data_IF_931768079380
#
_entry.id   IF_931768079380
#
_cell.length_a   1.000
_cell.length_b   1.000
_cell.length_c   1.000
_cell.angle_alpha   90.00
_cell.angle_beta   90.00
_cell.angle_gamma   90.00
#
_symmetry.space_group_name_H-M   'P 1'
#
loop_
_entity.id
_entity.type
_entity.pdbx_description
1 polymer ?
#
# COMPACT_ATOMS: atom_id res chain seq x y z
N UNK A 1 -16.83 -21.43 8.33
CA UNK A 1 -16.64 -20.15 8.42
C UNK A 1 -15.29 -21.03 8.03
N UNK A 2 -15.03 -20.91 6.95
CA UNK A 2 -13.74 -21.07 6.46
C UNK A 2 -13.00 -19.61 6.13
N UNK A 3 -11.73 -19.27 6.80
CA UNK A 3 -10.61 -18.24 6.41
C UNK A 3 -9.74 -18.99 5.21
N UNK A 4 -9.80 -18.53 4.54
CA UNK A 4 -8.60 -18.29 3.27
C UNK A 4 -7.24 -17.71 3.56
N UNK A 5 -7.00 -18.12 4.79
CA UNK A 5 -4.82 -17.67 4.47
C UNK A 5 -4.39 -17.93 3.41
N UNK A 6 -4.45 -17.01 2.44
CA UNK A 6 -3.32 -16.95 1.30
C UNK A 6 -2.09 -16.61 1.92
N UNK A 7 -1.41 -18.01 1.70
CA UNK A 7 0.15 -17.90 1.73
C UNK A 7 0.56 -17.51 0.35
N UNK A 8 1.28 -16.31 0.68
CA UNK A 8 1.97 -15.71 -0.97
C UNK A 8 3.51 -16.17 -0.60
N UNK A 9 3.19 -17.79 -1.06
CA UNK A 9 4.80 -17.70 -0.92
C UNK A 9 5.43 -17.21 -2.26
N UNK A 10 6.78 -16.69 -2.03
CA UNK A 10 7.53 -15.99 -3.02
C UNK A 10 8.26 -16.77 -3.66
N UNK A 11 8.09 -17.71 -5.15
CA UNK A 11 9.02 -18.47 -5.35
C UNK A 11 11.00 -18.46 -5.13
N UNK A 12 11.60 -18.99 -4.90
CA UNK A 12 13.51 -18.67 -5.12
C UNK A 12 14.06 -18.11 -6.14
N UNK A 13 12.93 -18.21 -7.62
CA UNK A 13 13.37 -17.53 -8.54
C UNK A 13 12.96 -16.03 -8.49
N UNK A 14 11.93 -15.87 -7.80
CA UNK A 14 11.55 -14.73 -8.14
C UNK A 14 12.12 -14.12 -6.71
N UNK A 15 12.37 -14.62 -5.58
CA UNK A 15 13.01 -13.99 -4.33
C UNK A 15 14.20 -13.64 -5.24
N UNK A 16 15.21 -14.41 -5.52
CA UNK A 16 16.44 -13.93 -6.02
C UNK A 16 16.28 -12.60 -7.18
N UNK A 17 15.59 -12.20 -7.93
CA UNK A 17 14.85 -11.28 -8.57
C UNK A 17 14.54 -10.44 -7.86
N UNK A 18 13.81 -10.24 -6.82
CA UNK A 18 13.54 -9.06 -5.71
C UNK A 18 14.74 -8.66 -4.87
N UNK A 19 15.57 -9.67 -4.74
CA UNK A 19 17.16 -9.21 -4.07
C UNK A 19 17.71 -8.41 -5.16
N UNK A 20 17.70 -8.33 -6.69
CA UNK A 20 18.62 -7.12 -7.68
C UNK A 20 17.49 -5.61 -7.30
N UNK A 21 16.81 -5.71 -6.06
CA UNK A 21 16.10 -4.55 -6.07
C UNK A 21 16.62 -3.60 -5.04
N UNK A 22 17.70 -4.44 -4.12
CA UNK A 22 18.32 -4.22 -3.10
C UNK A 22 19.38 -2.92 -3.15
N UNK A 23 19.59 -2.41 -2.25
CA UNK A 23 20.50 -0.64 -2.33
C UNK A 23 19.82 -0.01 -3.78
N UNK A 24 18.98 0.12 -3.90
CA UNK A 24 17.70 0.83 -4.89
C UNK A 24 16.95 1.86 -4.35
N UNK A 25 17.44 2.91 -4.35
CA UNK A 25 15.56 3.62 -3.77
C UNK A 25 14.86 3.65 -4.08
N UNK A 26 13.69 3.31 -3.26
CA UNK A 26 12.21 2.80 -3.63
C UNK A 26 11.23 3.93 -3.21
N UNK A 27 10.55 4.63 -4.49
CA UNK A 27 9.51 5.82 -4.66
C UNK A 27 8.06 5.05 -5.10
N UNK A 28 7.04 5.48 -3.93
CA UNK A 28 5.78 5.45 -4.67
C UNK A 28 5.12 6.54 -5.29
N UNK A 29 4.31 6.87 -6.04
CA UNK A 29 3.43 7.75 -6.59
C UNK A 29 2.34 7.63 -6.89
N UNK A 30 1.25 8.38 -5.52
CA UNK A 30 -0.31 7.84 -5.23
C UNK A 30 -1.25 9.05 -5.51
N UNK A 31 -2.16 8.28 -6.03
CA UNK A 31 -3.02 9.25 -6.56
C UNK A 31 -3.92 9.59 -5.14
N UNK A 32 -4.35 10.85 -4.74
CA UNK A 32 -4.89 11.35 -4.03
C UNK A 32 -6.07 12.10 -4.74
N UNK A 33 -6.67 12.69 -5.62
CA UNK A 33 -7.54 13.03 -6.24
C UNK A 33 -9.02 12.66 -5.55
N UNK A 34 -9.68 13.62 -6.22
CA UNK A 34 -11.06 13.29 -5.42
C UNK A 34 -11.49 11.97 -6.23
N UNK A 35 -11.32 11.54 -7.21
CA UNK A 35 -12.11 10.32 -8.09
C UNK A 35 -11.48 8.85 -7.04
N UNK A 36 -10.47 9.02 -6.26
CA UNK A 36 -10.16 8.28 -5.09
C UNK A 36 -11.15 7.82 -4.07
N UNK A 37 -12.10 8.54 -3.80
CA UNK A 37 -13.62 8.39 -3.13
C UNK A 37 -14.50 7.69 -3.40
N UNK A 38 -14.37 7.33 -4.96
CA UNK A 38 -15.21 6.57 -5.66
C UNK A 38 -15.22 4.62 -5.04
N UNK A 39 -16.66 4.47 -4.88
CA UNK A 39 -16.68 2.69 -3.85
C UNK A 39 -16.14 1.88 -5.35
N UNK A 40 -15.24 0.87 -4.74
CA UNK A 40 -14.65 -0.57 -5.45
C UNK A 40 -16.04 -1.73 -5.12
N UNK A 41 -16.81 -1.89 -5.69
CA UNK A 41 -17.63 -3.06 -6.09
C UNK A 41 -19.10 -2.55 -5.59
N UNK A 42 -19.63 -3.61 -5.20
CA UNK A 42 -21.45 -3.40 -5.46
C UNK A 42 -20.95 -3.60 -3.64
N UNK A 43 -22.02 -2.98 -2.94
CA UNK A 43 -22.60 -2.67 -1.38
C UNK A 43 -23.21 -4.84 -1.30
N UNK A 44 -22.21 -5.71 0.06
CA UNK A 44 -22.68 -7.00 0.23
C UNK A 44 -23.93 -6.94 1.24
N UNK A 45 -24.60 -5.61 1.28
CA UNK A 45 -25.93 -5.64 1.96
C UNK A 45 -26.25 -3.99 2.12
N UNK A 46 -27.45 -4.06 2.79
CA UNK A 46 -28.09 -2.75 3.50
C UNK A 46 -27.18 -2.36 4.82
N UNK A 47 -26.31 -1.59 4.80
CA UNK A 47 -25.64 -1.12 5.90
C UNK A 47 -23.98 -0.63 5.97
N UNK A 48 -23.99 -1.86 5.13
CA UNK A 48 -22.29 -2.20 4.63
C UNK A 48 -21.56 -0.67 3.88
N UNK A 49 -21.05 -0.15 4.55
CA UNK A 49 -19.94 0.69 3.90
C UNK A 49 -19.22 0.29 2.85
N UNK A 50 -18.68 1.05 1.55
CA UNK A 50 -18.32 0.87 0.64
C UNK A 50 -17.20 0.71 0.66
N UNK A 51 -15.89 0.10 0.52
CA UNK A 51 -14.28 0.51 0.32
C UNK A 51 -14.16 1.47 -0.74
N UNK A 52 -14.00 2.17 -0.73
CA UNK A 52 -13.55 3.18 -1.83
C UNK A 52 -12.30 3.00 -2.42
N UNK A 53 -11.81 3.52 -3.40
CA UNK A 53 -10.20 3.06 -3.93
C UNK A 53 -9.40 3.90 -3.03
N UNK A 54 -9.75 4.56 -1.88
CA UNK A 54 -8.67 5.58 -1.21
C UNK A 54 -8.44 4.31 -0.07
N UNK A 55 -9.44 3.69 0.39
CA UNK A 55 -9.71 2.44 1.00
C UNK A 55 -8.42 1.20 0.53
N UNK A 56 -8.75 0.91 -0.90
CA UNK A 56 -7.53 0.00 -1.33
C UNK A 56 -6.42 0.38 -1.85
N UNK A 57 -5.87 1.60 -1.91
CA UNK A 57 -4.64 1.95 -1.81
C UNK A 57 -3.79 1.86 -0.88
N UNK A 58 -4.61 2.51 0.47
CA UNK A 58 -4.29 2.10 1.25
C UNK A 58 -3.58 0.71 2.10
N UNK A 59 -4.65 -0.19 1.63
CA UNK A 59 -3.87 -1.82 1.39
C UNK A 59 -3.05 -2.11 0.95
N UNK A 60 -2.93 -1.67 -0.14
CA UNK A 60 -1.34 -1.78 -2.11
C UNK A 60 -0.88 -1.59 -0.90
N UNK A 61 -0.71 0.31 -0.88
CA UNK A 61 0.63 0.44 -0.71
C UNK A 61 1.09 0.26 1.01
N UNK A 62 0.19 -0.41 2.21
CA UNK A 62 0.85 -1.14 3.04
C UNK A 62 1.67 -2.46 3.03
N UNK A 63 0.75 -3.17 1.98
CA UNK A 63 1.92 -4.20 1.73
C UNK A 63 2.90 -4.08 0.90
N UNK A 64 3.12 -3.14 0.23
CA UNK A 64 4.23 -3.24 -0.66
C UNK A 64 5.25 -2.00 0.23
N UNK A 65 4.58 -1.54 1.21
CA UNK A 65 5.84 -1.01 1.71
C UNK A 65 6.48 -2.04 2.59
N UNK A 66 5.85 -2.45 3.82
CA UNK A 66 5.96 -3.51 4.23
C UNK A 66 7.45 -4.46 3.64
N UNK A 67 6.96 -4.54 2.30
CA UNK A 67 8.11 -6.08 1.48
C UNK A 67 9.14 -4.52 1.17
N UNK A 68 8.89 -3.92 0.45
CA UNK A 68 10.21 -3.09 -0.26
C UNK A 68 11.02 -2.47 1.05
N UNK A 69 10.64 -2.08 2.41
CA UNK A 69 11.57 -1.05 3.22
C UNK A 69 12.15 -2.49 3.92
N UNK A 70 12.52 -4.09 3.79
CA UNK A 70 12.87 -5.17 3.41
C UNK A 70 14.19 -5.07 2.74
N UNK A 71 14.36 -4.16 1.44
CA UNK A 71 15.02 -4.25 0.45
C UNK A 71 15.85 -3.07 0.16
N UNK A 72 15.36 -1.84 1.31
CA UNK A 72 15.76 -0.38 1.35
C UNK A 72 16.05 -0.33 2.67
N UNK A 73 17.01 -0.51 3.13
CA UNK A 73 17.68 -0.04 4.71
C UNK A 73 16.99 1.52 5.02
N UNK A 74 17.05 2.70 4.08
CA UNK A 74 17.05 3.81 4.47
C UNK A 74 15.69 4.14 4.85
N UNK A 75 14.38 2.99 4.31
CA UNK A 75 13.24 3.47 4.27
C UNK A 75 12.52 3.57 2.55
N UNK A 76 11.60 4.11 2.51
CA UNK A 76 10.54 4.02 1.32
C UNK A 76 10.03 5.30 1.24
N UNK A 77 10.27 6.37 0.16
CA UNK A 77 9.45 7.48 -0.08
C UNK A 77 8.09 6.98 -0.54
N UNK A 78 7.20 7.98 -0.43
CA UNK A 78 5.37 8.17 -0.60
C UNK A 78 5.78 9.44 -0.77
N UNK A 79 5.33 9.73 -2.48
CA UNK A 79 4.61 10.74 -2.57
C UNK A 79 3.44 11.14 -3.08
N UNK A 80 2.59 11.29 -3.16
CA UNK A 80 0.82 12.00 -3.07
C UNK A 80 0.88 12.99 -4.25
N UNK A 81 0.31 13.15 -4.94
CA UNK A 81 -0.48 14.03 -6.31
C UNK A 81 -0.73 15.66 -5.50
N UNK A 82 -1.32 15.48 -4.52
CA UNK A 82 -2.13 16.63 -3.95
C UNK A 82 -1.72 16.81 -2.51
N UNK A 83 -0.77 16.22 -2.20
CA UNK A 83 -0.45 16.44 -0.48
C UNK A 83 1.16 16.45 -0.42
N UNK A 84 1.78 16.66 1.06
CA UNK A 84 3.09 16.10 1.20
C UNK A 84 3.39 15.14 0.76
N UNK A 85 4.51 14.97 0.89
CA UNK A 85 5.07 13.50 1.12
C UNK A 85 5.38 12.92 2.38
N UNK A 86 5.41 11.58 2.44
CA UNK A 86 6.47 10.91 3.76
C UNK A 86 7.32 10.32 3.24
N UNK A 87 8.48 10.62 3.76
CA UNK A 87 9.73 9.87 3.28
C UNK A 87 10.44 8.72 4.53
N UNK A 88 11.09 8.45 3.99
CA UNK A 88 12.03 7.57 5.03
C UNK A 88 11.21 6.37 5.67
N UNK A 89 10.16 6.03 5.18
CA UNK A 89 9.01 5.21 5.72
C UNK A 89 9.97 3.47 5.90
N UNK A 90 9.23 3.23 7.13
CA UNK A 90 10.41 1.68 7.08
C UNK A 90 8.91 0.73 7.26
N UNK A 91 7.83 1.01 7.95
CA UNK A 91 6.77 0.27 7.85
C UNK A 91 5.20 0.89 7.62
N UNK A 92 4.31 0.15 6.79
CA UNK A 92 2.86 0.32 6.68
C UNK A 92 2.05 0.95 7.85
N UNK A 93 2.58 0.86 9.08
CA UNK A 93 1.74 1.60 10.52
C UNK A 93 2.32 3.11 10.42
N UNK A 94 3.26 3.27 9.51
CA UNK A 94 3.44 5.16 9.77
C UNK A 94 2.40 5.41 8.69
N UNK A 95 1.44 4.38 7.83
CA UNK A 95 0.64 5.24 6.50
C UNK A 95 -0.18 5.75 7.67
N UNK A 96 -1.22 5.39 8.84
CA UNK A 96 -2.47 4.69 9.44
C UNK A 96 -2.36 6.61 9.28
N UNK A 97 -1.85 7.51 9.56
CA UNK A 97 -2.67 8.96 10.11
C UNK A 97 -2.46 9.32 8.16
N UNK A 98 -1.94 9.56 7.70
CA UNK A 98 -2.01 10.02 6.29
C UNK A 98 -3.47 9.39 5.42
N UNK A 99 -3.99 8.34 5.61
CA UNK A 99 -4.92 7.09 5.36
C UNK A 99 -6.32 7.98 6.17
N UNK A 100 -6.33 8.62 7.22
CA UNK A 100 -7.52 8.53 7.78
C UNK A 100 -8.16 9.79 7.62
N UNK A 101 -7.37 10.77 6.33
CA UNK A 101 -8.07 12.04 5.87
C UNK A 101 -7.55 11.53 4.36
N UNK A 102 -9.21 10.95 3.85
CA UNK A 102 -9.23 11.25 2.12
C UNK A 102 -9.05 12.61 1.46
N UNK A 103 -8.94 12.07 0.35
CA UNK A 103 -8.78 13.33 -0.60
C UNK A 103 -9.98 14.38 -0.43
#
# INVERSE_FOLDING_TARGET
MHEHNYLFLVNETFATKLRGLHGYEIVFVCDDSGSMQAPIGHASGPGQQRSTRWEELKKTVSIVVDLASTLDPDGVDIYFLNRKPLLNVHSSKELNSTFTVPP
#
